data_IF_130277992260
#
_entry.id   IF_130277992260
#
_cell.length_a   1.000
_cell.length_b   1.000
_cell.length_c   1.000
_cell.angle_alpha   90.00
_cell.angle_beta   90.00
_cell.angle_gamma   90.00
#
_symmetry.space_group_name_H-M   'P 1'
#
loop_
_entity.id
_entity.type
_entity.pdbx_description
1 polymer ?
#
# COMPACT_ATOMS: atom_id res chain seq x y z
N UNK A 1 -33.72 -19.66 4.65
CA UNK A 1 -32.38 -20.53 5.29
C UNK A 1 -33.56 -21.05 6.30
N UNK A 2 -33.68 -22.30 6.33
CA UNK A 2 -35.02 -22.96 7.21
C UNK A 2 -34.50 -22.71 8.37
N UNK A 3 -35.18 -23.11 9.66
CA UNK A 3 -34.87 -23.33 11.02
C UNK A 3 -34.05 -24.39 11.57
N UNK A 4 -34.53 -25.17 10.56
CA UNK A 4 -33.58 -26.75 10.21
C UNK A 4 -32.15 -26.45 9.96
N UNK A 5 -31.49 -25.52 8.91
CA UNK A 5 -30.53 -24.99 8.62
C UNK A 5 -29.43 -24.54 9.23
N UNK A 6 -30.21 -23.85 10.05
CA UNK A 6 -29.82 -23.18 11.28
C UNK A 6 -28.82 -23.74 12.03
N UNK A 7 -29.64 -24.71 12.59
CA UNK A 7 -29.30 -25.54 13.58
C UNK A 7 -27.84 -26.38 13.33
N UNK A 8 -28.17 -27.01 12.11
CA UNK A 8 -27.05 -27.65 11.41
C UNK A 8 -26.11 -26.73 11.35
N UNK A 9 -26.07 -25.43 10.84
CA UNK A 9 -25.02 -24.72 10.67
C UNK A 9 -24.09 -24.92 11.72
N UNK A 10 -24.76 -24.27 13.46
CA UNK A 10 -24.30 -24.13 14.43
C UNK A 10 -24.04 -25.57 14.94
N UNK A 11 -24.29 -26.53 15.39
CA UNK A 11 -23.76 -27.79 15.26
C UNK A 11 -22.35 -27.98 14.66
N UNK A 12 -22.48 -28.18 12.78
CA UNK A 12 -21.21 -27.90 12.23
C UNK A 12 -20.01 -26.86 12.33
N UNK A 13 -20.53 -25.52 12.97
CA UNK A 13 -19.43 -24.72 13.60
C UNK A 13 -19.05 -25.16 14.89
N UNK A 14 -19.63 -25.45 16.08
CA UNK A 14 -19.14 -25.92 17.45
C UNK A 14 -18.07 -26.89 17.37
N UNK A 15 -18.62 -28.23 15.98
CA UNK A 15 -17.45 -29.31 15.79
C UNK A 15 -16.07 -28.71 15.07
N UNK A 16 -16.37 -27.27 14.58
CA UNK A 16 -14.95 -26.80 13.58
C UNK A 16 -14.05 -26.13 14.44
N UNK A 17 -14.83 -25.00 15.67
CA UNK A 17 -14.36 -24.87 17.12
C UNK A 17 -13.47 -25.75 17.95
N UNK A 18 -13.98 -27.07 17.91
CA UNK A 18 -13.26 -28.02 18.91
C UNK A 18 -12.23 -28.42 17.89
N UNK A 19 -11.90 -28.03 16.82
CA UNK A 19 -11.13 -28.83 16.05
C UNK A 19 -9.76 -28.03 15.96
N UNK A 20 -9.98 -26.15 15.74
CA UNK A 20 -9.04 -24.93 15.33
C UNK A 20 -9.14 -24.34 16.48
N UNK A 21 -9.87 -24.39 17.59
CA UNK A 21 -9.76 -23.60 19.06
C UNK A 21 -10.69 -23.17 19.78
N UNK A 22 -11.05 -22.50 21.11
CA UNK A 22 -12.21 -22.29 21.52
C UNK A 22 -13.00 -21.13 20.69
N UNK A 23 -14.10 -21.10 20.80
CA UNK A 23 -14.79 -20.22 20.19
C UNK A 23 -14.36 -18.57 20.00
N UNK A 24 -13.82 -17.90 21.09
CA UNK A 24 -13.03 -17.12 21.40
C UNK A 24 -12.29 -16.90 20.80
N UNK A 25 -10.95 -17.48 20.53
CA UNK A 25 -9.93 -17.92 19.58
C UNK A 25 -10.46 -17.68 18.39
N UNK A 26 -11.61 -18.10 17.88
CA UNK A 26 -11.72 -18.08 16.26
C UNK A 26 -12.49 -16.48 15.94
N UNK A 27 -13.54 -16.14 17.02
CA UNK A 27 -13.71 -14.57 17.12
C UNK A 27 -12.62 -13.87 17.19
N UNK A 28 -11.60 -14.26 17.87
CA UNK A 28 -9.99 -13.21 18.17
C UNK A 28 -9.52 -13.13 16.58
N UNK A 29 -9.07 -14.46 16.32
CA UNK A 29 -8.74 -14.08 14.72
C UNK A 29 -9.62 -13.96 13.67
N UNK A 30 -11.11 -13.81 13.83
CA UNK A 30 -12.00 -13.27 12.99
C UNK A 30 -11.51 -11.55 12.90
N UNK A 31 -11.77 -11.17 14.08
CA UNK A 31 -11.64 -9.78 14.88
C UNK A 31 -10.51 -8.97 13.86
N UNK A 32 -9.35 -9.90 14.10
CA UNK A 32 -7.93 -9.46 13.28
C UNK A 32 -7.86 -9.05 11.90
N UNK A 33 -8.79 -10.22 10.98
CA UNK A 33 -8.95 -9.78 9.54
C UNK A 33 -9.89 -8.88 9.57
N UNK A 34 -11.23 -8.43 10.04
CA UNK A 34 -11.37 -7.43 10.35
C UNK A 34 -10.82 -6.01 10.50
N UNK A 35 -10.10 -6.11 11.09
CA UNK A 35 -9.07 -5.03 11.76
C UNK A 35 -7.91 -4.82 10.53
N UNK A 36 -7.73 -5.63 10.04
CA UNK A 36 -6.88 -5.90 9.26
C UNK A 36 -7.66 -5.39 7.45
N UNK A 37 -9.09 -5.65 7.47
CA UNK A 37 -9.95 -4.97 6.42
C UNK A 37 -9.93 -3.42 6.51
N UNK A 38 -10.05 -2.81 7.63
CA UNK A 38 -10.32 -1.64 8.13
C UNK A 38 -9.25 -0.58 7.92
N UNK A 39 -7.97 -1.40 8.17
CA UNK A 39 -6.76 -0.69 8.65
C UNK A 39 -5.87 -0.81 7.64
N UNK A 40 -6.47 -1.59 6.19
CA UNK A 40 -5.82 -1.90 4.97
C UNK A 40 -6.50 -0.67 4.22
N UNK A 41 -6.41 0.91 4.35
CA UNK A 41 -6.71 2.03 3.97
C UNK A 41 -6.23 2.10 2.15
N UNK A 42 -7.32 0.99 1.68
CA UNK A 42 -7.00 1.22 -0.13
C UNK A 42 -8.45 1.89 0.00
N UNK A 43 -8.74 2.50 -1.14
CA UNK A 43 -9.59 3.64 -1.94
C UNK A 43 -10.77 2.85 -2.08
N UNK A 44 -10.90 1.16 -2.32
CA UNK A 44 -11.80 0.87 -1.97
C UNK A 44 -11.93 -0.10 -0.66
N UNK A 45 -13.44 0.30 0.14
CA UNK A 45 -13.52 -0.68 1.27
C UNK A 45 -13.23 -2.40 0.80
N UNK A 46 -12.84 -2.94 1.68
CA UNK A 46 -12.73 -4.10 1.92
C UNK A 46 -13.48 -5.16 2.71
N UNK A 47 -13.52 -6.54 2.33
CA UNK A 47 -14.05 -7.31 3.36
C UNK A 47 -13.57 -8.88 2.89
N UNK A 48 -12.67 -9.35 3.62
CA UNK A 48 -11.98 -10.51 3.49
C UNK A 48 -12.87 -11.72 4.31
N UNK A 49 -13.17 -12.86 3.66
CA UNK A 49 -14.03 -13.70 4.14
C UNK A 49 -13.08 -15.18 4.00
N UNK A 50 -13.71 -15.80 3.61
CA UNK A 50 -13.32 -17.66 3.59
C UNK A 50 -12.49 -17.78 4.95
N UNK A 51 -12.14 -19.46 4.77
CA UNK A 51 -11.90 -20.24 6.38
C UNK A 51 -10.90 -19.27 6.83
N UNK A 52 -9.83 -18.62 6.23
CA UNK A 52 -8.91 -17.91 7.39
C UNK A 52 -9.64 -16.53 7.58
N UNK A 53 -10.36 -15.57 6.65
CA UNK A 53 -10.81 -14.67 7.20
C UNK A 53 -11.63 -14.85 8.16
N UNK A 54 -12.61 -16.03 8.77
CA UNK A 54 -13.50 -16.26 9.70
C UNK A 54 -12.44 -16.70 10.76
N UNK A 55 -11.25 -16.81 11.01
CA UNK A 55 -10.48 -17.11 12.24
C UNK A 55 -10.53 -18.87 12.14
N UNK A 56 -10.89 -19.56 11.38
CA UNK A 56 -10.76 -21.28 11.36
C UNK A 56 -9.36 -21.82 11.16
N UNK A 57 -8.14 -20.88 10.20
CA UNK A 57 -7.38 -21.30 9.63
C UNK A 57 -7.08 -22.69 9.81
N UNK A 58 -7.53 -23.59 8.54
CA UNK A 58 -7.33 -25.12 8.35
C UNK A 58 -5.98 -24.96 7.34
N UNK A 59 -5.36 -25.77 7.47
CA UNK A 59 -4.12 -26.31 6.46
C UNK A 59 -4.91 -26.35 4.91
N UNK A 60 -4.55 -25.33 4.19
CA UNK A 60 -5.23 -24.87 2.93
C UNK A 60 -6.13 -24.57 3.11
N UNK A 61 -6.83 -23.70 4.33
CA UNK A 61 -7.80 -22.43 4.23
C UNK A 61 -7.48 -21.19 2.97
N UNK A 62 -8.34 -21.15 2.36
CA UNK A 62 -8.53 -19.42 1.67
C UNK A 62 -9.11 -18.60 1.91
N UNK A 63 -8.49 -17.19 1.86
CA UNK A 63 -8.99 -16.08 1.80
C UNK A 63 -10.00 -15.61 0.57
N UNK A 64 -11.04 -15.15 0.82
CA UNK A 64 -11.59 -14.48 -0.38
C UNK A 64 -11.94 -12.59 0.14
N UNK A 65 -11.57 -11.95 -0.91
CA UNK A 65 -11.51 -10.72 -1.00
C UNK A 65 -12.50 -10.21 -1.66
N UNK A 66 -13.56 -9.28 -1.09
CA UNK A 66 -14.89 -8.69 -1.68
C UNK A 66 -14.62 -7.19 -1.72
N UNK A 67 -14.12 -6.53 -3.14
CA UNK A 67 -13.79 -5.65 -2.74
C UNK A 67 -14.94 -4.74 -2.99
N UNK A 68 -15.68 -3.29 -2.48
CA UNK A 68 -16.85 -2.53 -2.01
C UNK A 68 -16.55 -1.45 -3.34
N UNK A 69 -17.38 -1.28 -3.78
CA UNK A 69 -17.41 -0.16 -4.68
C UNK A 69 -17.61 1.23 -3.62
N UNK A 70 -16.95 2.43 -3.75
CA UNK A 70 -17.08 4.28 -3.58
C UNK A 70 -18.65 4.17 -3.03
N UNK A 71 -19.60 3.80 -4.15
CA UNK A 71 -21.24 3.73 -3.82
C UNK A 71 -22.03 3.30 -3.09
N UNK A 72 -21.31 2.02 -2.61
CA UNK A 72 -21.96 0.99 -1.51
C UNK A 72 -20.93 1.32 -0.33
N UNK A 73 -22.18 1.32 0.54
CA UNK A 73 -21.36 1.48 2.21
C UNK A 73 -21.76 0.11 2.71
N UNK A 74 -20.45 -0.47 3.47
CA UNK A 74 -21.31 -1.92 4.46
C UNK A 74 -21.11 -1.57 5.78
N UNK A 75 -22.08 -1.96 6.54
CA UNK A 75 -22.64 -1.88 7.92
C UNK A 75 -22.42 -3.05 8.20
N UNK A 76 -22.11 -3.27 9.62
CA UNK A 76 -21.76 -4.50 10.32
C UNK A 76 -22.94 -4.40 11.29
N UNK A 77 -23.86 -3.50 11.75
CA UNK A 77 -24.72 -3.22 12.80
C UNK A 77 -26.12 -2.01 12.14
N UNK A 78 -27.15 -2.20 12.19
CA UNK A 78 -28.01 -1.33 11.91
C UNK A 78 -28.45 -0.31 12.71
N UNK A 79 -27.43 0.11 14.11
CA UNK A 79 -27.44 0.96 14.63
C UNK A 79 -26.07 1.74 14.28
N UNK A 80 -25.06 1.54 13.27
CA UNK A 80 -24.17 2.27 12.38
C UNK A 80 -24.85 2.85 11.22
N UNK A 81 -25.69 2.59 10.66
CA UNK A 81 -26.10 2.77 9.69
C UNK A 81 -26.65 4.88 9.94
N UNK A 82 -25.71 5.37 9.20
CA UNK A 82 -25.33 7.28 10.09
C UNK A 82 -25.86 7.92 8.84
N UNK A 83 -26.16 7.54 7.58
CA UNK A 83 -26.10 8.17 6.02
C UNK A 83 -27.42 7.81 5.85
N UNK A 84 -27.45 8.42 4.08
CA UNK A 84 -28.62 8.14 3.26
C UNK A 84 -28.20 8.17 1.75
N UNK A 85 -26.74 8.31 1.66
CA UNK A 85 -26.45 8.43 0.59
C UNK A 85 -25.23 7.19 0.22
N UNK A 86 -26.13 6.53 -1.42
CA UNK A 86 -25.48 5.32 -1.94
C UNK A 86 -26.34 4.47 -1.65
N UNK A 87 -26.18 2.89 -1.94
CA UNK A 87 -26.16 1.65 -1.58
C UNK A 87 -25.82 1.37 -0.39
N UNK A 88 -26.72 0.91 1.22
CA UNK A 88 -26.34 0.79 2.33
C UNK A 88 -26.53 -0.88 2.23
N UNK A 89 -25.31 -1.43 2.07
CA UNK A 89 -25.45 -3.28 2.72
C UNK A 89 -25.07 -3.57 4.20
N UNK A 90 -26.09 -3.98 4.79
CA UNK A 90 -25.87 -4.39 6.01
C UNK A 90 -25.47 -6.03 5.92
N UNK A 91 -23.72 -6.09 6.94
CA UNK A 91 -23.62 -7.60 7.07
C UNK A 91 -23.66 -7.53 8.23
N UNK A 92 -24.68 -8.55 8.05
CA UNK A 92 -24.90 -8.97 9.06
C UNK A 92 -23.87 -10.25 10.31
N UNK A 93 -23.33 -10.51 10.76
CA UNK A 93 -22.16 -11.27 11.18
C UNK A 93 -22.43 -11.74 12.66
N UNK A 94 -23.52 -10.76 13.05
CA UNK A 94 -23.73 -11.70 14.61
C UNK A 94 -24.76 -12.90 14.96
N UNK A 95 -26.02 -12.32 13.76
CA UNK A 95 -26.76 -13.80 13.91
C UNK A 95 -26.03 -14.80 12.59
N UNK A 96 -25.18 -14.54 12.03
CA UNK A 96 -24.73 -15.78 11.24
C UNK A 96 -23.40 -16.66 11.85
N UNK A 97 -23.84 -17.83 11.62
CA UNK A 97 -22.63 -18.91 11.98
C UNK A 97 -21.07 -18.73 11.06
N UNK A 98 -20.47 -18.91 11.72
CA UNK A 98 -19.10 -18.30 10.56
C UNK A 98 -19.20 -19.67 9.46
N UNK A 99 -18.75 -18.81 8.16
CA UNK A 99 -18.69 -19.49 7.08
C UNK A 99 -19.85 -19.00 6.35
N UNK A 100 -20.78 -18.15 6.63
CA UNK A 100 -21.96 -17.82 6.54
C UNK A 100 -22.00 -16.05 6.37
N UNK A 101 -22.15 -15.19 5.48
CA UNK A 101 -21.72 -13.67 6.25
C UNK A 101 -23.25 -13.17 5.11
N UNK A 102 -24.78 -13.04 5.88
CA UNK A 102 -25.65 -12.30 5.02
C UNK A 102 -25.37 -10.77 4.69
N UNK A 103 -25.39 -10.42 3.00
CA UNK A 103 -25.65 -9.13 2.97
C UNK A 103 -26.83 -8.98 2.11
N UNK A 104 -27.40 -8.07 3.31
CA UNK A 104 -28.75 -7.07 3.16
C UNK A 104 -28.47 -5.89 2.32
N UNK A 105 -29.45 -5.69 1.59
CA UNK A 105 -29.54 -4.49 0.49
C UNK A 105 -30.68 -3.52 1.42
N UNK A 106 -30.03 -3.11 2.20
CA UNK A 106 -31.01 -1.99 2.77
C UNK A 106 -32.06 -1.11 1.91
N UNK A 107 -33.29 -1.24 1.74
CA UNK A 107 -33.99 -0.20 1.03
C UNK A 107 -33.50 1.19 1.26
N UNK A 108 -33.66 2.03 0.64
CA UNK A 108 -33.75 3.94 0.31
C UNK A 108 -35.04 3.72 1.12
N UNK A 109 -34.88 4.61 2.21
CA UNK A 109 -36.07 5.30 3.20
C UNK A 109 -36.79 5.92 2.00
N UNK A 110 -37.33 6.11 1.37
CA UNK A 110 -38.25 6.72 0.78
C UNK A 110 -38.49 6.06 -0.58
N UNK A 111 -38.07 5.34 -1.22
CA UNK A 111 -38.62 5.28 -3.07
C UNK A 111 -39.72 3.50 -2.71
N UNK A 112 -40.76 3.98 -3.03
CA UNK A 112 -41.70 2.86 -2.84
C UNK A 112 -41.09 1.64 -3.71
N UNK A 113 -41.14 0.33 -2.75
CA UNK A 113 -40.86 -0.97 -3.70
C UNK A 113 -41.29 -1.20 -4.76
N UNK A 114 -41.02 -0.98 -5.87
CA UNK A 114 -41.13 -1.49 -6.92
C UNK A 114 -40.45 -2.80 -8.30
N UNK A 115 -39.21 -2.85 -7.11
CA UNK A 115 -38.01 -3.98 -7.79
C UNK A 115 -38.65 -5.07 -7.45
N UNK A 116 -39.20 -5.80 -6.61
CA UNK A 116 -39.18 -7.28 -5.83
C UNK A 116 -40.37 -8.19 -6.48
N UNK A 117 -41.33 -7.54 -7.00
CA UNK A 117 -42.62 -8.80 -7.97
C UNK A 117 -41.89 -9.32 -9.40
N UNK A 118 -41.15 -8.37 -10.20
CA UNK A 118 -40.56 -8.44 -11.12
C UNK A 118 -39.47 -9.68 -11.12
N UNK A 119 -39.13 -9.53 -10.06
CA UNK A 119 -38.18 -10.42 -9.68
C UNK A 119 -38.57 -12.17 -8.90
N UNK A 120 -39.82 -11.91 -8.78
CA UNK A 120 -40.92 -13.33 -8.40
C UNK A 120 -41.24 -13.69 -9.10
N UNK A 121 -41.98 -13.05 -10.19
CA UNK A 121 -42.53 -13.90 -11.49
C UNK A 121 -41.12 -14.22 -12.42
N UNK A 122 -39.80 -13.91 -12.33
CA UNK A 122 -39.02 -14.52 -13.20
C UNK A 122 -38.53 -15.82 -12.11
N UNK A 123 -38.67 -16.22 -11.24
CA UNK A 123 -38.21 -17.88 -10.76
C UNK A 123 -39.41 -18.66 -10.51
N UNK A 124 -40.43 -18.63 -11.45
CA UNK A 124 -40.91 -19.94 -11.44
C UNK A 124 -41.08 -20.89 -12.71
N UNK A 125 -39.83 -20.03 -13.81
CA UNK A 125 -39.33 -21.11 -14.88
C UNK A 125 -38.05 -21.37 -14.94
N UNK A 126 -36.97 -21.22 -13.78
CA UNK A 126 -35.70 -21.73 -14.05
C UNK A 126 -35.68 -23.13 -13.39
N UNK A 127 -36.17 -24.48 -14.23
CA UNK A 127 -35.38 -26.04 -14.26
C UNK A 127 -34.25 -25.63 -15.21
N UNK A 128 -32.86 -25.88 -15.05
CA UNK A 128 -31.87 -26.17 -15.12
C UNK A 128 -31.16 -24.44 -15.19
N UNK A 129 -30.23 -24.15 -14.18
CA UNK A 129 -28.87 -23.63 -14.01
C UNK A 129 -28.14 -24.37 -13.42
N UNK A 130 -27.18 -25.01 -14.00
CA UNK A 130 -25.56 -25.37 -13.77
C UNK A 130 -25.03 -24.32 -13.61
N UNK A 131 -24.51 -24.07 -12.42
CA UNK A 131 -23.26 -23.07 -12.41
C UNK A 131 -21.78 -23.08 -12.12
N UNK A 132 -21.29 -22.73 -13.75
CA UNK A 132 -20.59 -22.60 -14.32
C UNK A 132 -19.45 -22.44 -12.88
N UNK A 133 -18.27 -23.43 -12.88
CA UNK A 133 -17.37 -23.37 -11.64
C UNK A 133 -16.81 -21.93 -11.77
N UNK A 134 -16.25 -21.48 -11.00
CA UNK A 134 -15.19 -19.98 -11.15
C UNK A 134 -13.74 -20.61 -12.05
N UNK A 135 -13.74 -19.75 -12.74
CA UNK A 135 -12.91 -19.29 -14.11
C UNK A 135 -11.33 -19.56 -12.31
N UNK A 136 -10.29 -21.27 -12.85
CA UNK A 136 -9.67 -20.85 -12.58
C UNK A 136 -8.80 -19.71 -12.88
N UNK A 137 -8.01 -18.99 -11.91
CA UNK A 137 -7.09 -17.61 -12.00
C UNK A 137 -6.00 -17.79 -13.55
N UNK A 138 -6.52 -17.69 -14.20
CA UNK A 138 -6.02 -17.99 -15.70
C UNK A 138 -4.52 -16.78 -15.80
N UNK A 139 -3.65 -17.59 -15.66
CA UNK A 139 -1.91 -16.86 -15.67
C UNK A 139 -2.28 -15.83 -16.98
N UNK A 140 -1.89 -14.82 -16.77
CA UNK A 140 -2.63 -13.43 -17.79
C UNK A 140 -1.59 -13.54 -19.10
N UNK A 141 -2.55 -14.13 -20.06
CA UNK A 141 -1.62 -13.95 -21.48
C UNK A 141 -0.63 -12.88 -21.68
N UNK A 142 0.42 -13.44 -22.82
CA UNK A 142 1.16 -12.10 -22.99
C UNK A 142 0.36 -11.24 -24.07
N UNK A 143 -0.88 -11.57 -24.22
CA UNK A 143 -1.44 -9.96 -24.71
C UNK A 143 -1.97 -9.38 -23.83
N UNK A 144 -2.34 -9.91 -22.66
CA UNK A 144 -3.22 -8.96 -21.44
C UNK A 144 -2.24 -8.26 -21.02
N UNK A 145 -0.66 -9.02 -20.46
CA UNK A 145 0.25 -8.02 -20.00
C UNK A 145 0.42 -7.55 -20.92
N UNK A 146 0.88 -7.19 -21.78
CA UNK A 146 0.69 -5.98 -23.11
C UNK A 146 -0.05 -5.12 -22.94
N UNK A 147 -1.17 -5.28 -22.52
CA UNK A 147 -2.36 -4.13 -22.81
C UNK A 147 -2.13 -3.55 -20.86
N UNK A 148 -2.11 -4.34 -20.11
CA UNK A 148 -1.83 -3.97 -18.77
C UNK A 148 -1.04 -2.87 -18.88
N UNK A 149 0.45 -3.13 -19.55
CA UNK A 149 1.69 -2.48 -19.47
C UNK A 149 1.20 -1.31 -20.36
N UNK A 150 0.33 -1.17 -21.38
CA UNK A 150 0.39 0.09 -22.38
C UNK A 150 -0.52 1.16 -21.61
N UNK A 151 -1.67 0.60 -21.36
CA UNK A 151 -2.27 1.33 -20.01
C UNK A 151 -1.99 1.99 -19.07
N UNK A 152 -1.06 1.30 -18.23
CA UNK A 152 -0.44 2.04 -17.07
C UNK A 152 0.60 3.35 -18.08
N UNK A 153 1.59 2.90 -18.66
CA UNK A 153 2.28 3.77 -19.57
C UNK A 153 1.56 5.27 -19.71
N UNK A 154 0.47 4.99 -20.64
CA UNK A 154 -0.42 5.43 -20.57
C UNK A 154 -1.04 6.79 -19.67
N UNK A 155 -1.42 5.94 -18.49
CA UNK A 155 -1.50 7.47 -17.30
C UNK A 155 -0.30 7.48 -16.77
N UNK A 156 1.05 7.49 -16.70
CA UNK A 156 1.82 7.94 -16.52
C UNK A 156 2.45 8.97 -17.42
N UNK A 157 2.39 9.17 -18.49
CA UNK A 157 2.20 10.07 -19.43
C UNK A 157 1.37 11.04 -19.21
N UNK A 158 0.84 11.12 -18.87
CA UNK A 158 -0.48 12.21 -18.34
C UNK A 158 0.27 12.99 -17.54
N UNK A 159 0.94 12.57 -16.55
CA UNK A 159 1.76 13.60 -15.39
C UNK A 159 3.27 14.01 -16.39
N UNK A 160 4.07 13.58 -16.75
CA UNK A 160 4.99 13.82 -17.90
C UNK A 160 4.48 14.94 -18.51
N UNK A 161 3.20 14.80 -19.35
CA UNK A 161 2.73 15.73 -20.17
C UNK A 161 2.35 17.37 -19.30
N UNK A 162 2.29 17.36 -18.54
CA UNK A 162 2.27 18.16 -17.23
C UNK A 162 3.19 18.82 -16.69
N UNK A 163 4.59 18.62 -17.19
CA UNK A 163 5.74 18.53 -16.42
C UNK A 163 6.19 18.23 -15.37
N UNK A 164 5.39 17.73 -14.55
CA UNK A 164 5.68 17.51 -13.01
C UNK A 164 6.56 16.38 -13.00
N UNK A 165 7.58 16.64 -12.15
CA UNK A 165 8.98 16.17 -11.42
C UNK A 165 8.57 14.83 -11.22
N UNK A 166 7.11 15.03 -10.34
CA UNK A 166 6.50 14.12 -9.96
C UNK A 166 6.66 12.34 -10.85
N UNK A 167 5.50 13.28 -12.01
CA UNK A 167 5.35 12.26 -13.13
C UNK A 167 6.57 11.92 -13.62
N UNK A 168 7.63 12.70 -13.61
CA UNK A 168 8.62 12.05 -14.29
C UNK A 168 9.57 10.75 -13.13
N UNK A 169 9.26 11.13 -12.38
CA UNK A 169 9.72 9.72 -11.28
C UNK A 169 9.18 8.68 -11.10
N UNK A 170 7.56 8.50 -11.56
CA UNK A 170 6.77 7.96 -11.34
C UNK A 170 7.30 6.73 -12.77
N UNK A 171 7.37 7.28 -13.97
CA UNK A 171 8.25 7.10 -15.01
C UNK A 171 9.02 6.13 -15.05
N UNK A 172 10.28 7.55 -14.36
CA UNK A 172 11.43 6.19 -14.27
C UNK A 172 11.59 4.78 -13.64
N UNK A 173 10.70 5.05 -12.43
CA UNK A 173 10.90 3.94 -11.26
C UNK A 173 9.70 3.03 -12.64
N UNK A 174 8.99 2.92 -13.09
CA UNK A 174 8.15 2.10 -14.04
C UNK A 174 9.39 1.53 -15.28
N UNK A 175 10.14 2.74 -15.81
CA UNK A 175 11.02 2.14 -16.87
C UNK A 175 11.91 0.70 -16.08
N UNK A 176 13.14 1.13 -14.80
CA UNK A 176 13.10 0.61 -14.17
C UNK A 176 12.25 -0.80 -13.43
N UNK A 177 11.83 -0.78 -13.34
CA UNK A 177 10.65 -1.91 -12.54
C UNK A 177 10.04 -2.65 -14.09
N UNK A 178 10.22 -2.36 -15.28
CA UNK A 178 10.38 -3.50 -16.54
C UNK A 178 11.89 -3.57 -17.09
N UNK A 179 12.97 -3.12 -16.34
CA UNK A 179 14.55 -3.56 -17.04
C UNK A 179 14.91 -2.57 -17.83
N UNK A 180 13.92 -1.82 -18.55
CA UNK A 180 14.61 -0.24 -19.15
C UNK A 180 15.45 0.56 -18.74
N UNK A 181 16.70 -0.14 -18.08
CA UNK A 181 17.14 0.71 -17.22
C UNK A 181 18.05 2.02 -17.91
N UNK A 182 18.25 1.84 -19.32
CA UNK A 182 18.44 3.65 -20.31
C UNK A 182 17.90 4.27 -19.92
N UNK A 183 16.41 4.01 -20.16
CA UNK A 183 15.23 4.74 -20.35
C UNK A 183 14.94 5.24 -19.27
N UNK A 184 14.97 4.97 -17.61
CA UNK A 184 14.73 5.15 -16.54
C UNK A 184 16.13 6.13 -16.35
N UNK A 185 17.30 6.00 -16.39
CA UNK A 185 18.36 6.89 -16.45
C UNK A 185 18.42 8.06 -17.09
N UNK A 186 17.79 8.06 -18.49
CA UNK A 186 17.45 9.53 -19.01
C UNK A 186 16.77 9.82 -18.79
N UNK A 187 15.48 9.75 -18.21
CA UNK A 187 14.19 10.46 -17.25
C UNK A 187 14.83 10.91 -16.17
N UNK A 188 15.78 10.18 -15.23
CA UNK A 188 16.48 10.47 -13.95
C UNK A 188 17.23 12.00 -14.54
N UNK A 189 18.26 11.97 -15.42
CA UNK A 189 18.82 12.66 -15.43
C UNK A 189 18.21 13.80 -16.09
N UNK A 190 16.90 14.03 -16.46
CA UNK A 190 16.34 15.17 -17.22
C UNK A 190 15.43 15.75 -15.89
N UNK A 191 15.02 14.74 -14.85
CA UNK A 191 14.67 15.19 -13.51
C UNK A 191 15.50 15.94 -12.85
N UNK A 192 16.79 15.51 -12.55
CA UNK A 192 17.67 16.27 -11.87
C UNK A 192 18.23 17.30 -12.69
N UNK A 193 18.24 17.53 -14.09
CA UNK A 193 18.30 19.13 -14.75
C UNK A 193 17.55 19.96 -14.55
N UNK A 194 16.53 19.72 -14.04
CA UNK A 194 14.75 20.48 -13.55
C UNK A 194 15.23 21.07 -12.52
N UNK A 195 15.35 20.23 -11.78
CA UNK A 195 15.49 20.46 -10.14
C UNK A 195 16.48 21.74 -9.60
N UNK A 196 16.06 22.57 -9.59
CA UNK A 196 16.67 23.83 -9.28
C UNK A 196 16.71 23.77 -7.53
N UNK A 197 18.21 24.24 -6.79
CA UNK A 197 18.09 24.26 -5.57
C UNK A 197 16.82 25.29 -5.02
N UNK A 198 16.21 26.26 -5.77
CA UNK A 198 15.09 26.55 -5.19
C UNK A 198 14.18 25.86 -4.89
N UNK A 199 13.15 25.72 -3.97
CA UNK A 199 12.28 24.95 -3.34
C UNK A 199 10.97 25.74 -4.51
N UNK A 200 10.26 24.68 -5.56
CA UNK A 200 9.50 25.63 -6.64
C UNK A 200 8.05 24.84 -5.60
N UNK A 201 7.87 25.86 -5.14
CA UNK A 201 6.60 25.06 -4.65
C UNK A 201 4.94 24.93 -5.44
N UNK A 202 5.25 23.44 -5.33
CA UNK A 202 3.52 23.26 -6.42
C UNK A 202 2.69 23.54 -6.13
N UNK A 203 2.48 24.15 -7.04
CA UNK A 203 0.77 24.84 -7.22
C UNK A 203 -0.43 23.84 -6.60
N UNK A 204 -1.41 23.55 -6.09
CA UNK A 204 -2.00 22.71 -5.14
C UNK A 204 -2.83 22.55 -6.15
N UNK A 205 -3.34 22.93 -7.42
CA UNK A 205 -3.93 22.49 -8.34
C UNK A 205 -4.04 21.45 -9.83
N UNK A 206 -3.02 21.03 -9.17
CA UNK A 206 -2.29 19.46 -10.40
C UNK A 206 -2.15 18.58 -9.39
N UNK A 207 -3.69 17.93 -8.87
CA UNK A 207 -4.22 16.27 -9.24
C UNK A 207 -3.72 15.69 -10.03
N UNK A 208 -2.86 15.26 -9.91
CA UNK A 208 -2.65 14.26 -10.68
C UNK A 208 -3.24 13.39 -9.94
N UNK A 209 -3.92 11.94 -10.60
CA UNK A 209 -4.73 10.74 -10.45
C UNK A 209 -4.69 10.40 -9.01
N UNK A 210 -5.02 10.69 -8.23
CA UNK A 210 -4.80 9.92 -6.41
C UNK A 210 -4.29 8.39 -6.54
N UNK A 211 -4.96 7.63 -7.58
CA UNK A 211 -5.22 6.71 -7.53
C UNK A 211 -3.82 5.97 -7.80
N UNK A 212 -3.22 6.60 -9.10
CA UNK A 212 -2.44 5.94 -10.00
C UNK A 212 -1.32 6.10 -9.18
N UNK A 213 -1.10 7.30 -8.29
CA UNK A 213 -0.20 7.68 -7.37
C UNK A 213 -0.30 6.50 -6.20
N UNK A 214 -1.01 6.60 -5.98
CA UNK A 214 -0.88 4.86 -5.20
C UNK A 214 -1.07 3.70 -5.54
N UNK A 215 -1.37 3.11 -6.74
CA UNK A 215 -0.96 2.20 -7.50
C UNK A 215 0.33 1.86 -7.89
N UNK A 216 1.31 2.87 -8.25
CA UNK A 216 2.73 3.16 -8.04
C UNK A 216 3.63 3.00 -6.94
N UNK A 217 2.72 3.83 -6.42
CA UNK A 217 3.48 3.72 -4.67
C UNK A 217 3.42 2.05 -4.56
N UNK A 218 2.32 1.73 -4.90
CA UNK A 218 2.78 -0.04 -4.44
C UNK A 218 3.54 -1.06 -5.31
N UNK A 219 3.69 0.00 -6.64
CA UNK A 219 4.85 -0.71 -7.71
C UNK A 219 6.08 -0.50 -6.68
N UNK A 220 6.46 0.80 -6.27
CA UNK A 220 7.64 1.10 -5.88
C UNK A 220 8.03 0.25 -3.97
N UNK A 221 6.52 0.23 -3.64
CA UNK A 221 6.36 -0.49 -2.64
C UNK A 221 7.14 -2.42 -2.81
N UNK A 222 6.65 -2.86 -3.80
CA UNK A 222 6.70 -3.86 -4.72
C UNK A 222 8.22 -3.95 -4.97
N UNK A 223 8.77 -3.40 -5.39
CA UNK A 223 10.54 -2.92 -5.67
C UNK A 223 11.43 -3.02 -4.96
N UNK A 224 10.20 -2.73 -3.32
CA UNK A 224 10.94 -2.75 -1.94
C UNK A 224 11.13 -3.93 -1.41
N UNK A 225 9.99 -4.49 -1.89
CA UNK A 225 9.18 -6.16 -1.76
C UNK A 225 10.12 -7.11 -2.27
N UNK A 226 11.07 -6.53 -3.15
CA UNK A 226 12.29 -7.69 -3.54
C UNK A 226 13.29 -8.85 -2.45
N UNK A 227 12.73 -9.63 -2.70
CA UNK A 227 12.71 -10.88 -1.73
C UNK A 227 14.14 -10.76 -0.77
N UNK A 228 15.60 -10.17 -1.35
CA UNK A 228 16.35 -9.73 -0.91
C UNK A 228 16.36 -8.64 0.04
N UNK A 229 15.84 -7.60 -0.32
CA UNK A 229 15.83 -6.28 0.66
C UNK A 229 14.68 -6.33 1.89
N UNK A 230 13.39 -7.07 1.78
CA UNK A 230 12.83 -7.67 3.33
C UNK A 230 13.52 -8.55 3.86
N UNK A 231 14.34 -9.56 3.58
CA UNK A 231 15.20 -10.34 4.45
C UNK A 231 16.43 -9.45 4.87
N UNK A 232 16.70 -8.63 4.35
CA UNK A 232 17.88 -8.26 4.91
C UNK A 232 17.33 -7.06 5.96
N UNK A 233 16.60 -6.26 5.47
CA UNK A 233 15.50 -5.50 7.03
C UNK A 233 15.34 -6.12 7.77
N UNK A 234 14.70 -7.64 7.56
CA UNK A 234 14.39 -8.61 8.77
C UNK A 234 15.97 -8.96 9.38
N UNK A 235 16.70 -9.29 9.00
CA UNK A 235 17.77 -9.64 9.62
C UNK A 235 18.69 -8.94 9.95
N UNK A 236 18.69 -7.47 9.77
CA UNK A 236 18.77 -6.37 10.22
C UNK A 236 18.42 -5.75 11.55
N UNK A 237 16.55 -6.10 11.47
CA UNK A 237 15.97 -5.43 12.70
C UNK A 237 15.98 -6.47 13.66
N UNK A 238 17.18 -7.81 13.86
CA UNK A 238 17.53 -8.62 15.07
C UNK A 238 18.25 -7.61 15.98
N UNK A 239 18.43 -6.27 15.65
CA UNK A 239 19.08 -5.31 16.48
C UNK A 239 17.96 -5.45 17.66
N UNK A 240 18.33 -5.33 19.29
CA UNK A 240 17.38 -5.90 20.53
C UNK A 240 16.89 -4.40 20.80
N UNK A 241 16.68 -3.16 19.28
CA UNK A 241 15.96 -2.19 19.35
C UNK A 241 14.61 -2.94 18.79
N UNK A 242 13.49 -1.95 19.41
CA UNK A 242 12.29 -2.78 19.83
C UNK A 242 11.01 -1.80 18.57
N UNK A 243 11.68 -1.95 17.42
CA UNK A 243 11.19 -1.12 16.77
C UNK A 243 9.65 -1.66 16.09
N UNK A 244 8.80 -1.22 16.82
CA UNK A 244 7.61 -1.68 17.22
C UNK A 244 7.01 -1.51 15.78
N UNK A 245 6.47 -2.61 14.60
CA UNK A 245 6.01 -2.95 13.65
C UNK A 245 5.00 -1.65 13.20
N UNK A 246 4.32 -0.76 14.11
CA UNK A 246 3.42 0.34 13.79
C UNK A 246 4.43 1.19 13.92
N UNK A 247 5.79 1.42 13.53
CA UNK A 247 6.73 2.83 13.35
C UNK A 247 6.73 2.66 11.86
N UNK A 248 6.66 1.39 10.85
CA UNK A 248 6.49 0.73 9.48
C UNK A 248 5.63 0.94 8.92
N UNK A 249 4.41 0.67 9.56
CA UNK A 249 3.43 0.54 9.00
C UNK A 249 2.64 2.36 9.43
N UNK A 250 2.30 2.98 7.93
CA UNK A 250 2.02 4.10 7.98
C UNK A 250 1.24 4.54 8.92
N UNK A 251 2.05 5.83 8.78
CA UNK A 251 1.30 7.14 9.94
C UNK A 251 0.11 7.44 9.27
N UNK A 252 -0.72 7.25 10.71
CA UNK A 252 -2.24 7.76 10.53
C UNK A 252 -2.29 8.86 9.90
N UNK A 253 -1.35 9.91 9.52
CA UNK A 253 -1.40 11.25 9.24
C UNK A 253 -1.38 11.81 8.10
N UNK A 254 -1.23 10.34 7.27
CA UNK A 254 -1.57 10.57 5.88
C UNK A 254 -2.97 10.22 5.40
N UNK A 255 -3.59 10.45 5.81
CA UNK A 255 -5.02 10.63 5.69
C UNK A 255 -5.76 12.03 6.36
N UNK A 256 -5.49 13.45 6.77
CA UNK A 256 -5.92 14.44 7.16
C UNK A 256 -5.58 15.35 6.12
N UNK A 257 -4.93 15.23 5.14
CA UNK A 257 -4.10 16.87 4.45
C UNK A 257 -4.35 16.48 2.72
N UNK A 258 -5.67 15.86 2.73
CA UNK A 258 -5.94 16.42 1.02
C UNK A 258 -6.11 17.92 1.32
N UNK A 259 -5.78 19.09 2.32
CA UNK A 259 -5.83 20.36 1.93
C UNK A 259 -4.32 21.01 2.21
N UNK A 260 -3.46 20.22 2.98
CA UNK A 260 -2.06 20.73 2.89
C UNK A 260 -0.68 20.57 2.02
N UNK A 261 -0.58 21.67 1.47
CA UNK A 261 0.39 21.75 0.73
C UNK A 261 2.23 21.31 0.57
N UNK A 262 2.17 20.63 1.37
CA UNK A 262 3.57 19.97 2.05
C UNK A 262 3.86 18.44 1.51
N UNK A 263 3.92 17.85 0.93
CA UNK A 263 4.76 16.63 0.27
C UNK A 263 5.13 16.62 -0.64
N UNK A 264 5.87 17.28 -1.29
CA UNK A 264 6.69 16.91 -2.50
C UNK A 264 8.61 17.19 -2.37
N UNK A 265 8.55 16.52 -1.46
CA UNK A 265 10.25 17.07 -1.15
C UNK A 265 11.08 15.80 -1.26
N UNK A 266 10.75 14.98 -2.08
CA UNK A 266 11.81 13.40 -2.05
C UNK A 266 12.15 13.34 -3.72
N UNK A 267 12.08 13.89 -4.45
CA UNK A 267 12.10 14.17 -5.90
C UNK A 267 13.66 13.96 -6.07
N UNK A 268 14.50 14.62 -5.70
CA UNK A 268 15.96 14.41 -5.65
C UNK A 268 16.84 13.42 -4.90
N UNK A 269 16.35 12.95 -3.71
CA UNK A 269 16.85 11.84 -3.37
C UNK A 269 16.11 10.50 -4.03
N UNK A 270 15.34 10.37 -4.84
CA UNK A 270 14.39 9.29 -5.32
C UNK A 270 15.15 9.32 -6.63
N UNK A 271 15.66 10.74 -7.32
CA UNK A 271 16.06 10.46 -8.48
C UNK A 271 17.58 9.38 -8.85
N UNK A 272 18.19 10.32 -7.78
CA UNK A 272 19.73 9.70 -7.74
C UNK A 272 19.40 7.75 -6.84
N UNK A 273 18.37 7.72 -6.21
CA UNK A 273 18.61 5.59 -5.72
C UNK A 273 17.89 5.25 -7.05
N UNK A 274 17.01 6.15 -7.95
CA UNK A 274 16.21 5.03 -9.58
C UNK A 274 17.85 4.98 -10.04
N UNK A 275 18.72 6.14 -10.16
CA UNK A 275 19.84 6.42 -11.24
C UNK A 275 21.17 5.58 -10.36
N UNK A 276 21.33 5.01 -9.04
CA UNK A 276 22.17 4.26 -8.49
C UNK A 276 21.80 2.94 -8.96
N UNK A 277 20.50 2.57 -8.75
CA UNK A 277 19.83 0.86 -8.64
C UNK A 277 20.00 0.70 -10.47
N UNK A 278 20.13 1.43 -11.44
CA UNK A 278 19.77 1.66 -12.87
C UNK A 278 21.56 1.28 -13.24
N UNK A 279 22.16 1.47 -12.88
CA UNK A 279 23.53 0.93 -13.22
C UNK A 279 24.28 0.23 -12.01
N UNK A 280 23.83 -0.17 -11.03
CA UNK A 280 23.93 -1.28 -9.98
C UNK A 280 23.38 -2.74 -11.08
N UNK A 281 22.76 -2.57 -11.97
CA UNK A 281 21.92 -4.03 -12.61
C UNK A 281 22.67 -3.92 -13.54
N UNK A 282 22.97 -2.78 -14.23
CA UNK A 282 23.88 -2.49 -15.45
C UNK A 282 25.33 -3.21 -15.16
N UNK A 283 25.53 -3.64 -13.86
CA UNK A 283 26.90 -3.85 -13.75
C UNK A 283 27.90 -2.73 -14.10
N UNK A 284 27.40 -1.84 -13.94
CA UNK A 284 28.06 -0.59 -13.88
C UNK A 284 28.75 0.33 -12.52
N UNK A 285 30.27 -0.27 -12.16
CA UNK A 285 30.26 -0.51 -10.96
C UNK A 285 31.03 1.32 -10.36
N UNK A 286 31.44 1.98 -11.25
CA UNK A 286 31.84 3.13 -11.25
C UNK A 286 30.99 4.47 -11.45
N UNK A 287 30.03 4.00 -11.72
CA UNK A 287 28.45 4.76 -12.17
C UNK A 287 27.69 5.01 -10.70
N UNK A 288 27.37 3.58 -10.73
CA UNK A 288 26.60 3.41 -9.54
C UNK A 288 27.33 3.63 -8.13
N UNK A 289 28.23 3.90 -7.76
CA UNK A 289 29.50 4.20 -6.80
C UNK A 289 29.08 5.66 -6.67
N UNK A 290 29.57 6.51 -7.96
CA UNK A 290 29.42 7.94 -8.24
C UNK A 290 27.61 8.82 -7.85
N UNK A 291 26.84 7.69 -8.34
CA UNK A 291 24.94 7.57 -7.97
C UNK A 291 24.90 7.40 -6.41
N UNK A 292 25.48 6.95 -5.83
CA UNK A 292 25.97 6.92 -4.71
C UNK A 292 26.57 7.93 -3.26
N UNK A 293 27.38 8.23 -4.01
CA UNK A 293 28.32 9.03 -3.69
C UNK A 293 27.65 10.65 -3.56
N UNK A 294 26.66 10.56 -4.61
CA UNK A 294 25.65 12.10 -4.58
C UNK A 294 24.83 12.02 -3.74
N UNK A 295 23.67 10.77 -3.89
CA UNK A 295 23.13 10.33 -2.76
C UNK A 295 23.38 10.77 -0.97
N UNK A 296 24.85 10.18 -1.02
CA UNK A 296 25.14 10.66 0.73
C UNK A 296 25.13 12.28 0.72
N UNK A 297 26.03 12.73 -0.68
CA UNK A 297 26.01 14.14 -0.18
C UNK A 297 24.31 15.29 -0.32
N UNK A 298 23.56 14.88 -0.89
CA UNK A 298 21.88 15.21 -0.47
C UNK A 298 21.50 14.69 1.03
N UNK A 299 22.25 13.89 1.69
CA UNK A 299 22.00 13.68 3.18
C UNK A 299 23.07 14.35 3.88
N UNK A 300 24.23 14.64 3.04
CA UNK A 300 24.50 15.38 4.24
C UNK A 300 24.16 17.04 4.03
N UNK A 301 24.17 17.68 3.09
CA UNK A 301 23.62 18.64 2.49
C UNK A 301 22.14 18.77 3.93
N UNK A 302 21.30 17.77 3.54
CA UNK A 302 19.74 18.21 4.19
C UNK A 302 20.09 18.32 5.80
N UNK A 303 21.03 17.44 6.28
CA UNK A 303 21.25 17.51 7.56
C UNK A 303 22.00 18.97 7.65
N UNK A 304 22.78 19.36 7.21
CA UNK A 304 23.75 20.74 7.60
C UNK A 304 22.98 21.99 7.46
N UNK A 305 21.67 21.84 6.11
CA UNK A 305 19.97 23.01 6.43
C UNK A 305 19.37 23.09 7.49
N UNK A 306 20.15 24.02 8.73
CA UNK A 306 19.37 24.50 10.10
C UNK A 306 18.53 25.29 9.50
N UNK A 307 16.97 24.69 9.94
CA UNK A 307 16.18 25.30 9.22
C UNK A 307 14.70 25.68 10.67
N UNK A 308 14.40 26.94 11.15
CA UNK A 308 13.55 27.65 12.13
C UNK A 308 12.14 27.26 11.12
N UNK A 309 10.64 26.44 12.13
CA UNK A 309 9.77 27.16 11.41
C UNK A 309 9.13 25.82 11.06
N UNK A 310 7.97 26.19 9.98
CA UNK A 310 7.58 24.92 9.30
C UNK A 310 7.84 24.59 8.59
N UNK A 311 9.17 24.61 7.18
CA UNK A 311 9.87 24.22 6.48
C UNK A 311 10.83 22.94 7.13
N UNK A 312 10.63 22.69 8.60
CA UNK A 312 11.46 21.96 9.05
C UNK A 312 11.10 19.94 9.26
N UNK A 313 9.47 20.02 8.59
CA UNK A 313 8.84 18.93 8.37
C UNK A 313 9.18 18.24 6.89
N UNK A 314 8.40 19.29 6.21
CA UNK A 314 8.98 18.62 4.49
C UNK A 314 10.94 18.08 4.54
N UNK A 315 11.72 18.97 4.94
CA UNK A 315 13.05 18.44 5.37
C UNK A 315 13.61 17.28 6.12
N UNK A 316 12.50 16.96 7.30
CA UNK A 316 12.54 16.16 7.99
C UNK A 316 12.26 14.55 7.07
N UNK A 317 11.47 14.85 6.41
CA UNK A 317 10.74 13.73 5.44
C UNK A 317 12.14 13.63 4.54
N UNK A 318 12.06 14.63 3.70
CA UNK A 318 13.51 14.50 2.93
C UNK A 318 14.63 13.65 3.24
N UNK A 319 15.14 14.39 4.30
CA UNK A 319 16.34 13.34 5.37
C UNK A 319 16.11 12.14 5.53
N UNK A 320 14.69 11.85 5.91
CA UNK A 320 14.49 10.58 6.60
C UNK A 320 14.52 9.59 5.15
N UNK A 321 13.81 10.04 4.12
CA UNK A 321 13.82 9.24 2.81
C UNK A 321 15.08 8.64 2.25
N UNK A 322 15.66 10.30 2.30
CA UNK A 322 17.38 10.40 1.65
C UNK A 322 18.18 9.27 2.36
N UNK A 323 18.13 9.05 3.85
CA UNK A 323 19.00 8.45 4.61
C UNK A 323 18.70 6.96 4.38
N UNK A 324 16.80 6.50 4.24
CA UNK A 324 16.54 5.19 3.63
C UNK A 324 16.86 4.63 2.47
N UNK A 325 17.07 5.21 1.35
CA UNK A 325 17.48 5.15 0.13
C UNK A 325 19.09 4.77 0.08
N UNK A 326 19.86 5.46 0.89
CA UNK A 326 20.85 5.78 1.10
C UNK A 326 21.52 4.12 1.88
N UNK A 327 20.86 3.49 3.20
CA UNK A 327 20.98 2.95 3.72
C UNK A 327 20.80 1.51 2.85
N UNK A 328 19.75 1.30 2.14
CA UNK A 328 19.41 0.11 0.91
C UNK A 328 20.16 0.27 -0.21
N UNK A 329 21.29 1.50 -0.07
CA UNK A 329 22.37 1.13 -1.12
C UNK A 329 23.38 0.98 -1.16
N UNK A 330 23.91 1.14 0.53
CA UNK A 330 25.40 0.73 1.28
C UNK A 330 24.95 -0.81 1.01
N UNK A 331 23.60 -1.42 1.82
CA UNK A 331 23.71 -2.46 1.70
C UNK A 331 23.97 -3.42 0.47
N UNK A 332 23.38 -2.97 -0.82
CA UNK A 332 23.32 -3.59 -1.99
C UNK A 332 25.07 -3.37 -2.27
N UNK A 333 25.62 -2.39 -1.98
CA UNK A 333 26.99 -2.64 -2.34
C UNK A 333 28.14 -3.29 -1.42
N UNK A 334 27.86 -3.97 -0.53
CA UNK A 334 28.14 -4.75 0.51
C UNK A 334 28.51 -4.32 1.84
N UNK A 335 28.51 -2.88 1.74
CA UNK A 335 28.96 -1.97 2.94
C UNK A 335 27.87 -2.22 4.37
N UNK A 336 27.74 -4.00 5.02
CA UNK A 336 26.33 -3.67 5.73
C UNK A 336 27.08 -3.01 7.01
N UNK A 337 27.83 -2.53 7.89
CA UNK A 337 28.13 -2.09 8.24
C UNK A 337 27.88 -0.71 8.46
N UNK A 338 28.00 0.24 7.16
CA UNK A 338 27.00 1.55 7.32
C UNK A 338 26.06 1.61 7.35
N UNK A 339 25.40 0.46 6.29
CA UNK A 339 23.75 0.46 6.37
C UNK A 339 23.09 0.38 7.42
N UNK A 340 23.58 -0.67 8.45
CA UNK A 340 23.47 -0.91 9.99
C UNK A 340 23.27 0.52 10.02
N UNK A 341 24.50 1.20 10.43
CA UNK A 341 25.00 2.64 11.43
C UNK A 341 23.92 3.82 10.49
N UNK A 342 23.73 3.59 9.53
CA UNK A 342 22.49 4.72 8.72
C UNK A 342 21.27 3.99 9.68
N UNK A 343 20.93 3.40 8.92
CA UNK A 343 19.10 2.61 9.72
C UNK A 343 19.03 2.72 11.11
N UNK A 344 20.47 2.73 11.94
CA UNK A 344 20.09 3.04 13.58
C UNK A 344 20.14 4.34 13.41
N UNK A 345 20.23 5.57 12.71
CA UNK A 345 20.58 6.64 12.89
C UNK A 345 18.85 6.95 12.33
N UNK A 346 18.39 6.68 11.30
CA UNK A 346 16.73 6.63 11.01
C UNK A 346 15.71 6.68 12.53
N UNK A 347 16.00 5.29 12.89
CA UNK A 347 15.34 4.86 14.15
C UNK A 347 15.48 6.09 15.29
N UNK A 348 16.64 6.70 15.46
CA UNK A 348 16.86 7.79 16.38
C UNK A 348 16.26 9.14 15.99
N UNK A 349 15.72 9.49 14.56
CA UNK A 349 15.53 10.63 13.89
C UNK A 349 13.83 10.60 14.33
N UNK A 350 13.69 9.31 14.42
CA UNK A 350 12.11 9.02 14.50
C UNK A 350 11.51 9.47 15.84
N UNK A 351 12.51 9.34 16.56
CA UNK A 351 12.65 9.02 18.07
C UNK A 351 12.77 10.71 19.09
N UNK A 352 13.69 11.13 18.52
CA UNK A 352 14.20 12.80 18.97
C UNK A 352 14.49 13.33 17.80
N UNK A 353 14.19 15.07 18.46
CA UNK A 353 14.57 16.00 18.00
C UNK A 353 15.82 15.94 16.72
N UNK A 354 15.34 16.36 15.59
CA UNK A 354 16.44 16.08 14.31
C UNK A 354 17.83 16.64 14.37
N UNK A 355 18.31 17.54 15.12
CA UNK A 355 19.27 17.83 15.63
C UNK A 355 21.02 17.03 16.05
N UNK A 356 19.80 16.38 16.93
CA UNK A 356 21.16 14.78 17.48
C UNK A 356 21.21 14.11 16.99
N UNK A 357 20.41 13.48 15.37
CA UNK A 357 20.56 12.63 14.56
C UNK A 357 21.44 12.80 13.80
N UNK A 358 21.61 14.35 12.78
CA UNK A 358 22.11 14.98 12.11
C UNK A 358 23.77 14.94 12.95
N UNK A 359 24.03 15.01 14.43
CA UNK A 359 25.30 15.05 14.99
C UNK A 359 26.19 13.76 15.06
N UNK A 360 24.97 13.03 14.81
CA UNK A 360 25.84 11.76 15.69
C UNK A 360 26.18 10.54 13.62
N UNK A 361 24.85 10.97 12.75
CA UNK A 361 25.63 10.78 11.59
C UNK A 361 26.49 11.13 10.92
N UNK A 362 26.70 12.97 10.72
CA UNK A 362 28.16 13.25 10.48
C UNK A 362 29.56 12.75 11.04
N UNK A 363 29.27 12.20 12.22
CA UNK A 363 30.65 11.49 12.70
C UNK A 363 30.65 9.75 12.26
N UNK A 364 29.22 9.64 11.97
CA UNK A 364 30.07 7.81 11.24
C UNK A 364 30.18 8.13 10.19
N UNK A 365 29.91 8.86 8.65
CA UNK A 365 30.65 9.26 7.65
C UNK A 365 31.34 10.24 7.84
#
# INVERSE_FOLDING_TARGET
>A
MSKSDRIKSLEFYAYLCQKVGSEEIVKSRRLIYTIGDIAMDNNYPRISSGSKGEGLNFKGSDTDVMFIEPDFRVYESMSDVTDRWGVSLLMDTDETPPCFTYLNILPKYGVPFLFTEQLREQKNDAHHFVPELPNMHCIPTNKQKYFKYKHYLSQLLIGVNSDAISGWLLLATFFYSHKHYTEALIITDHVLSKYTDKTIPVPVETSCNIVVFHELHDNVMELMKHEKTITIVKNLTNLDINLDSKSLAVLPELQQDAQDPFMVYTCKPMAHFIRFLSYYYRGNVDAYENAFMRLLRECIDNMNNKQTGSERMGKMFQLFYTMYFLGISAQMIGESDLAKKIFRSIAICDVYNSTSAASRLSKLI
#
